data_IF_653501197100
#
_entry.id   IF_653501197100
#
_cell.length_a   1.000
_cell.length_b   1.000
_cell.length_c   1.000
_cell.angle_alpha   90.00
_cell.angle_beta   90.00
_cell.angle_gamma   90.00
#
_symmetry.space_group_name_H-M   'P 1'
#
loop_
_entity.id
_entity.type
_entity.pdbx_description
1 polymer ?
#
# COMPACT_ATOMS: atom_id res chain seq x y z
N UNK A 1 0.05 -10.73 -4.50
CA UNK A 1 1.31 -9.51 -4.29
C UNK A 1 0.23 -8.16 -4.03
N UNK A 2 1.33 -7.85 -2.71
CA UNK A 2 0.34 -6.67 -2.44
C UNK A 2 0.31 -5.56 -3.87
N UNK A 3 0.06 -4.67 -3.60
CA UNK A 3 -0.23 -3.30 -3.96
C UNK A 3 -0.88 -2.47 -3.48
N UNK A 4 -0.48 -1.01 -3.84
CA UNK A 4 -0.61 0.42 -4.06
C UNK A 4 -2.19 0.77 -4.97
N UNK A 5 -2.93 1.00 -4.71
CA UNK A 5 -4.52 1.85 -4.97
C UNK A 5 -4.52 3.27 -4.63
N UNK A 6 -5.73 3.34 -5.79
CA UNK A 6 -6.23 5.08 -5.40
C UNK A 6 -7.49 4.93 -4.91
N UNK A 7 -8.39 5.28 -3.72
CA UNK A 7 -10.09 5.37 -3.79
C UNK A 7 -10.29 6.43 -4.67
N UNK A 8 -11.64 5.76 -5.71
CA UNK A 8 -12.64 6.11 -6.48
C UNK A 8 -12.92 7.56 -5.96
N UNK A 9 -13.05 7.21 -4.52
CA UNK A 9 -13.91 8.71 -3.91
C UNK A 9 -13.32 9.33 -3.40
N UNK A 10 -12.28 9.15 -3.13
CA UNK A 10 -11.14 10.20 -2.55
C UNK A 10 -9.70 10.48 -3.23
N UNK A 11 -9.35 9.65 -4.39
CA UNK A 11 -7.78 9.59 -5.06
C UNK A 11 -7.18 9.55 -4.13
N UNK A 12 -7.49 8.89 -2.40
CA UNK A 12 -6.44 8.59 -1.60
C UNK A 12 -5.45 7.28 -1.80
N UNK A 13 -4.62 7.15 -1.52
CA UNK A 13 -3.66 6.12 -1.78
C UNK A 13 -3.86 5.44 -0.77
N UNK A 14 -3.90 3.67 -0.60
CA UNK A 14 -3.91 2.82 0.33
C UNK A 14 -3.12 1.19 -0.27
N UNK A 15 -2.61 1.12 0.61
CA UNK A 15 -1.98 -0.79 0.98
C UNK A 15 -2.89 -1.69 0.76
N UNK A 16 -3.00 -2.68 -0.09
CA UNK A 16 -3.27 -3.78 -0.24
C UNK A 16 -2.70 -4.93 -0.14
N UNK A 17 -2.31 -5.78 0.94
CA UNK A 17 -1.06 -6.80 1.06
C UNK A 17 -1.90 -7.98 2.12
N UNK A 18 -1.47 -9.19 2.03
CA UNK A 18 -1.97 -10.30 3.00
C UNK A 18 -0.86 -10.81 3.76
N UNK A 19 -1.28 -11.00 5.00
CA UNK A 19 -0.27 -10.77 6.48
C UNK A 19 -1.10 -12.30 7.05
N UNK A 20 -0.50 -13.36 7.24
CA UNK A 20 -1.25 -14.43 8.38
C UNK A 20 -2.64 -15.18 7.37
N UNK A 21 -2.52 -15.27 6.42
CA UNK A 21 -4.07 -15.46 5.92
C UNK A 21 -5.13 -14.43 5.65
N UNK A 22 -4.65 -13.14 6.24
CA UNK A 22 -5.64 -12.09 6.59
C UNK A 22 -5.50 -11.53 5.57
N UNK A 23 -6.47 -10.34 5.13
CA UNK A 23 -6.26 -9.41 4.26
C UNK A 23 -6.29 -8.14 4.67
N UNK A 24 -5.53 -7.16 4.75
CA UNK A 24 -4.76 -6.12 5.21
C UNK A 24 -5.23 -4.96 4.33
N UNK A 25 -5.84 -4.29 4.69
CA UNK A 25 -6.03 -2.86 3.87
C UNK A 25 -5.71 -1.43 4.65
N UNK A 26 -4.41 -1.04 4.22
CA UNK A 26 -4.22 0.05 5.44
C UNK A 26 -4.49 1.51 4.32
N UNK A 27 -5.19 2.33 5.09
CA UNK A 27 -5.24 3.71 4.26
C UNK A 27 -4.44 4.79 4.59
N UNK A 28 -4.48 5.82 3.87
CA UNK A 28 -3.37 6.86 4.04
C UNK A 28 -4.31 8.18 3.31
N UNK A 29 -3.65 9.14 4.12
CA UNK A 29 -3.83 10.96 3.57
C UNK A 29 -3.43 11.31 2.43
N UNK A 30 -2.75 10.46 1.73
CA UNK A 30 -1.51 10.87 0.31
C UNK A 30 -2.65 10.35 -0.98
N UNK A 31 -2.65 11.70 -1.52
CA UNK A 31 -3.36 11.80 -2.89
C UNK A 31 -2.67 10.92 -3.77
N UNK A 32 -3.17 10.33 -4.77
CA UNK A 32 -2.74 9.77 -5.82
C UNK A 32 -1.33 10.37 -6.78
N UNK A 33 -0.38 10.76 -6.57
CA UNK A 33 0.42 11.59 -7.10
C UNK A 33 1.72 10.53 -7.98
N UNK A 34 2.27 10.48 -8.88
CA UNK A 34 3.45 9.19 -9.19
C UNK A 34 4.42 9.63 -7.55
N UNK A 35 4.66 10.87 -7.00
CA UNK A 35 6.11 11.28 -5.98
C UNK A 35 5.23 9.84 -4.47
N UNK A 36 3.94 10.43 -4.82
CA UNK A 36 3.38 9.86 -3.50
C UNK A 36 3.98 8.04 -3.50
N UNK A 37 3.10 7.71 -4.86
CA UNK A 37 3.07 6.27 -5.14
C UNK A 37 4.62 5.76 -5.37
N UNK A 38 5.79 6.26 -5.87
CA UNK A 38 6.93 6.04 -5.26
C UNK A 38 7.30 5.86 -4.16
N UNK A 39 6.81 6.85 -2.50
CA UNK A 39 7.09 6.39 -1.39
C UNK A 39 6.42 5.14 -1.22
N UNK A 40 5.34 5.38 -0.82
CA UNK A 40 4.54 3.90 -0.97
C UNK A 40 5.20 2.82 -1.25
N UNK A 41 5.78 2.46 -2.59
CA UNK A 41 6.43 1.56 -2.73
C UNK A 41 7.38 0.85 -2.48
N UNK A 42 8.38 1.85 -1.49
CA UNK A 42 9.40 1.71 -0.65
C UNK A 42 8.79 0.95 0.49
N UNK A 43 7.54 1.71 0.57
CA UNK A 43 6.76 0.89 2.26
C UNK A 43 6.64 -0.58 2.21
N UNK A 44 6.31 -0.55 0.93
CA UNK A 44 5.43 -1.76 0.35
C UNK A 44 6.62 -2.92 0.56
N UNK A 45 7.78 -2.53 -0.02
CA UNK A 45 8.45 -3.31 -0.20
C UNK A 45 9.33 -3.63 1.29
N UNK A 46 9.69 -2.95 2.23
CA UNK A 46 9.86 -3.10 3.15
C UNK A 46 8.61 -4.41 4.22
N UNK A 47 7.31 -3.63 4.21
CA UNK A 47 6.49 -4.82 4.41
C UNK A 47 6.46 -6.14 3.91
N UNK A 48 6.59 -6.40 2.28
CA UNK A 48 7.00 -7.21 2.01
C UNK A 48 7.90 -7.94 2.51
N UNK A 49 9.29 -7.48 2.68
CA UNK A 49 10.75 -7.90 3.48
C UNK A 49 10.33 -8.20 4.66
N UNK A 50 9.45 -7.49 5.03
CA UNK A 50 9.32 -8.20 6.55
C UNK A 50 8.03 -9.28 6.81
N UNK A 51 7.00 -9.73 5.85
CA UNK A 51 6.01 -10.46 5.68
C UNK A 51 7.03 -12.12 5.81
N UNK A 52 8.10 -11.93 4.41
CA UNK A 52 8.86 -12.84 4.20
C UNK A 52 10.04 -13.30 5.18
N UNK A 53 10.26 -12.17 5.99
CA UNK A 53 11.26 -13.23 6.95
C UNK A 53 10.81 -14.07 8.22
#
# INVERSE_FOLDING_TARGET
>A
MPSIRSRVDSDLLFFEFRFMGVRCREQTLLPDTPANRKKLEKVLDKIESEIAA
#
